data_IF_605600083501
#
_entry.id   IF_605600083501
#
_cell.length_a   1.000
_cell.length_b   1.000
_cell.length_c   1.000
_cell.angle_alpha   90.00
_cell.angle_beta   90.00
_cell.angle_gamma   90.00
#
_symmetry.space_group_name_H-M   'P 1'
#
loop_
_entity.id
_entity.type
_entity.pdbx_description
1 polymer ?
#
# COMPACT_ATOMS: atom_id res chain seq x y z
N UNK A 1 -13.31 -12.96 -20.83
CA UNK A 1 -12.40 -14.02 -20.69
C UNK A 1 -13.24 -14.85 -19.19
N UNK A 2 -13.31 -16.00 -19.12
CA UNK A 2 -13.36 -16.68 -17.73
C UNK A 2 -12.17 -16.74 -17.39
N UNK A 3 -11.97 -16.54 -15.45
CA UNK A 3 -11.02 -16.64 -14.95
C UNK A 3 -10.31 -18.13 -15.25
N UNK A 4 -8.48 -17.63 -15.66
CA UNK A 4 -8.51 -19.46 -15.85
C UNK A 4 -7.77 -19.61 -14.76
N UNK A 5 -8.18 -19.42 -13.96
CA UNK A 5 -8.06 -20.11 -12.33
C UNK A 5 -8.07 -18.92 -11.43
N UNK A 6 -8.32 -19.79 -10.06
CA UNK A 6 -8.99 -19.08 -9.23
C UNK A 6 -8.14 -18.66 -8.45
N UNK A 7 -6.38 -18.91 -8.57
CA UNK A 7 -5.93 -17.56 -8.22
C UNK A 7 -5.85 -16.22 -9.15
N UNK A 8 -6.26 -16.19 -9.82
CA UNK A 8 -6.34 -14.79 -11.04
C UNK A 8 -7.50 -13.85 -10.64
N UNK A 9 -8.31 -14.74 -9.82
CA UNK A 9 -10.15 -14.15 -9.30
C UNK A 9 -9.24 -13.72 -7.48
N UNK A 10 -8.59 -14.19 -6.86
CA UNK A 10 -8.07 -14.03 -5.62
C UNK A 10 -7.13 -12.78 -5.74
N UNK A 11 -6.24 -12.81 -6.80
CA UNK A 11 -5.18 -12.33 -6.73
C UNK A 11 -5.89 -10.58 -7.17
N UNK A 12 -7.06 -10.46 -8.02
CA UNK A 12 -8.24 -9.44 -8.57
C UNK A 12 -8.54 -9.18 -7.00
N UNK A 13 -9.04 -9.52 -6.42
CA UNK A 13 -9.73 -9.55 -5.14
C UNK A 13 -8.83 -9.06 -4.07
N UNK A 14 -7.57 -9.31 -4.08
CA UNK A 14 -6.39 -8.91 -3.16
C UNK A 14 -6.27 -7.62 -3.45
N UNK A 15 -5.79 -7.49 -5.28
CA UNK A 15 -5.92 -6.04 -5.95
C UNK A 15 -6.74 -4.79 -5.33
N UNK A 16 -8.07 -5.26 -4.86
CA UNK A 16 -9.06 -4.00 -4.74
C UNK A 16 -9.16 -4.15 -3.01
N UNK A 17 -8.61 -4.53 -2.38
CA UNK A 17 -8.98 -4.62 -0.84
C UNK A 17 -7.40 -4.32 -0.09
N UNK A 18 -6.64 -5.04 -0.59
CA UNK A 18 -4.81 -5.02 -0.01
C UNK A 18 -4.40 -3.48 -0.46
N UNK A 19 -4.82 -3.27 -1.59
CA UNK A 19 -4.19 -2.73 -2.22
C UNK A 19 -4.21 -0.73 -1.70
N UNK A 20 -5.13 -0.54 -1.13
CA UNK A 20 -5.65 0.40 -0.79
C UNK A 20 -5.87 0.52 1.80
N UNK A 21 -5.51 -0.95 1.26
CA UNK A 21 -5.88 -0.84 3.03
C UNK A 21 -3.82 -0.58 3.26
N UNK A 22 -3.23 -0.47 2.28
CA UNK A 22 -1.72 -0.57 2.84
C UNK A 22 -1.81 0.95 2.90
N UNK A 23 -1.80 2.07 2.26
CA UNK A 23 -1.33 3.69 3.04
C UNK A 23 -2.34 3.58 3.97
N UNK A 24 -3.27 3.24 4.25
CA UNK A 24 -4.62 3.42 5.53
C UNK A 24 -3.54 2.77 6.71
N UNK A 25 -3.23 1.90 6.90
CA UNK A 25 -2.36 1.28 7.45
C UNK A 25 -1.25 2.27 8.02
N UNK A 26 -0.40 2.31 6.72
CA UNK A 26 0.56 2.57 6.92
C UNK A 26 0.55 4.73 7.77
N UNK A 27 -0.90 5.26 7.12
CA UNK A 27 -0.38 6.54 7.48
C UNK A 27 -1.09 6.79 9.17
N UNK A 28 -1.94 5.19 9.59
CA UNK A 28 -2.08 5.30 11.08
C UNK A 28 -1.39 4.74 11.98
N UNK A 29 -0.05 4.20 11.51
CA UNK A 29 1.22 3.57 11.93
C UNK A 29 2.08 4.69 12.51
N UNK A 30 2.26 5.70 10.98
CA UNK A 30 3.17 6.57 11.10
C UNK A 30 3.30 8.01 11.24
N UNK A 31 1.93 8.46 11.03
CA UNK A 31 1.28 9.74 11.26
C UNK A 31 0.44 10.11 12.26
N UNK A 32 0.68 10.71 12.92
CA UNK A 32 0.00 11.11 14.35
C UNK A 32 -1.27 11.68 14.12
N UNK A 33 -1.32 12.41 13.15
CA UNK A 33 -2.92 13.08 12.22
C UNK A 33 -4.03 11.85 11.96
N UNK A 34 -3.33 11.08 11.34
CA UNK A 34 -4.68 10.43 11.07
C UNK A 34 -5.49 9.85 12.18
N UNK A 35 -6.87 10.28 11.04
CA UNK A 35 -7.95 9.97 12.04
C UNK A 35 -8.97 8.68 11.43
N UNK A 36 -9.78 8.07 12.37
CA UNK A 36 -10.57 7.06 11.60
C UNK A 36 -11.73 7.21 10.61
N UNK A 37 -12.13 8.68 10.26
CA UNK A 37 -12.98 9.39 9.46
C UNK A 37 -12.16 9.07 8.18
N UNK A 38 -11.00 9.94 8.46
CA UNK A 38 -9.87 10.12 7.67
C UNK A 38 -9.51 8.49 6.86
N UNK A 39 -9.12 7.30 7.67
CA UNK A 39 -8.81 6.27 7.40
C UNK A 39 -10.31 5.51 6.61
N UNK A 40 -11.53 5.40 7.16
CA UNK A 40 -12.58 4.87 6.43
C UNK A 40 -12.74 5.58 5.17
N UNK A 41 -13.19 7.25 4.96
CA UNK A 41 -13.18 7.71 3.73
C UNK A 41 -11.60 7.16 2.95
N UNK A 42 -10.40 7.03 3.11
CA UNK A 42 -9.45 6.71 2.37
C UNK A 42 -9.89 5.67 1.49
N UNK A 43 -9.84 4.30 2.47
CA UNK A 43 -10.58 3.18 2.35
C UNK A 43 -11.37 2.82 1.45
N UNK A 44 -12.80 3.88 1.48
CA UNK A 44 -13.65 3.53 0.38
C UNK A 44 -13.76 4.20 -0.97
N UNK A 45 -12.73 5.59 -0.73
CA UNK A 45 -12.55 6.34 -1.94
C UNK A 45 -11.44 5.05 -2.81
N UNK A 46 -10.60 4.50 -1.86
CA UNK A 46 -9.24 3.77 -2.58
C UNK A 46 -10.00 2.70 -3.38
N UNK A 47 -10.87 2.04 -2.61
CA UNK A 47 -11.66 0.75 -3.07
C UNK A 47 -12.25 0.92 -4.04
N UNK A 48 -13.54 2.13 -4.29
CA UNK A 48 -14.47 2.42 -5.33
C UNK A 48 -13.40 3.00 -6.25
N UNK A 49 -12.49 3.40 -5.96
CA UNK A 49 -11.56 3.86 -7.30
C UNK A 49 -10.61 2.97 -8.31
N UNK A 50 -10.97 1.56 -7.65
CA UNK A 50 -10.09 0.47 -8.07
C UNK A 50 -11.04 -0.46 -8.68
N UNK A 51 -12.35 -0.69 -8.24
CA UNK A 51 -13.83 -1.20 -8.92
C UNK A 51 -13.99 0.14 -10.12
N UNK A 52 -13.86 1.72 -10.28
CA UNK A 52 -14.12 1.54 -11.04
C UNK A 52 -13.35 1.47 -12.50
N UNK A 53 -11.71 2.08 -12.02
CA UNK A 53 -10.57 1.69 -12.74
C UNK A 53 -10.78 -0.11 -13.29
N UNK A 54 -11.29 -0.88 -12.80
CA UNK A 54 -11.32 -2.42 -13.28
C UNK A 54 -12.45 -2.31 -14.25
N UNK A 55 -13.85 -1.74 -13.75
CA UNK A 55 -14.91 -1.27 -14.97
C UNK A 55 -14.18 -0.74 -16.15
N UNK A 56 -13.58 0.29 -15.89
CA UNK A 56 -13.42 1.28 -17.27
C UNK A 56 -12.56 0.34 -17.52
N UNK A 57 -11.68 -0.43 -17.91
CA UNK A 57 -10.90 -0.91 -18.22
C UNK A 57 -12.01 -2.20 -19.23
N UNK A 58 -12.78 -3.08 -18.46
CA UNK A 58 -13.58 -3.84 -19.13
C UNK A 58 -14.89 -3.36 -20.12
N UNK A 59 -15.30 -2.25 -19.81
CA UNK A 59 -15.74 -1.45 -20.98
C UNK A 59 -14.71 -0.69 -21.77
N UNK A 60 -13.97 -0.34 -22.02
CA UNK A 60 -13.20 0.60 -22.94
C UNK A 60 -11.45 -0.28 -22.89
N UNK A 61 -11.56 -1.20 -23.64
CA UNK A 61 -10.17 -1.83 -23.45
C UNK A 61 -8.72 -0.73 -24.08
N UNK A 62 -9.49 0.48 -24.63
CA UNK A 62 -8.02 1.59 -24.70
C UNK A 62 -7.70 2.29 -23.45
N UNK A 63 -8.53 2.20 -22.54
CA UNK A 63 -8.37 2.73 -21.14
C UNK A 63 -7.17 2.07 -20.86
N UNK A 64 -6.69 0.70 -20.95
CA UNK A 64 -5.63 0.11 -20.50
C UNK A 64 -4.23 1.21 -20.67
N UNK A 65 -4.33 1.29 -21.44
CA UNK A 65 -3.17 2.64 -22.27
C UNK A 65 -2.95 3.57 -21.16
N UNK A 66 -4.32 4.11 -20.71
CA UNK A 66 -4.05 5.61 -19.67
C UNK A 66 -3.83 4.67 -18.15
N UNK A 67 -4.62 3.48 -17.66
CA UNK A 67 -4.19 2.95 -16.81
C UNK A 67 -2.64 2.69 -16.34
N UNK A 68 -2.54 1.18 -17.23
CA UNK A 68 -0.92 0.62 -17.36
C UNK A 68 0.15 1.74 -18.22
N UNK A 69 0.23 3.06 -18.76
CA UNK A 69 1.16 3.71 -19.24
C UNK A 69 1.30 2.90 -20.48
N UNK A 70 0.80 1.78 -20.62
CA UNK A 70 1.49 1.15 -21.90
C UNK A 70 0.17 -0.03 -22.67
N UNK A 71 0.25 0.23 -23.92
CA UNK A 71 -0.87 -0.65 -24.65
C UNK A 71 -1.20 -2.03 -24.66
N UNK A 72 0.34 -2.91 -24.55
CA UNK A 72 0.70 -4.00 -24.43
C UNK A 72 0.66 -4.85 -23.00
N UNK A 73 0.28 -4.03 -21.80
CA UNK A 73 0.52 -4.45 -20.51
C UNK A 73 -0.39 -5.94 -20.34
N UNK A 74 0.96 -6.22 -20.01
CA UNK A 74 -0.08 -7.55 -18.94
C UNK A 74 -1.05 -7.79 -18.21
N UNK A 75 -2.15 -8.61 -18.08
CA UNK A 75 -2.91 -8.46 -16.79
C UNK A 75 -2.47 -8.54 -15.97
N UNK A 76 -1.44 -8.59 -14.95
CA UNK A 76 -0.50 -8.46 -13.84
C UNK A 76 -0.04 -7.10 -13.43
N UNK A 77 0.51 -6.56 -15.25
CA UNK A 77 1.01 -4.79 -14.87
C UNK A 77 -0.29 -3.96 -14.84
N UNK A 78 -1.41 -4.12 -15.64
CA UNK A 78 -2.77 -3.66 -14.76
C UNK A 78 -2.84 -3.49 -13.77
N UNK A 79 -2.96 -5.17 -12.85
CA UNK A 79 -3.22 -4.82 -11.84
C UNK A 79 -2.12 -3.78 -10.60
N UNK A 80 -1.29 -4.15 -11.12
CA UNK A 80 0.10 -3.16 -10.62
C UNK A 80 -0.29 -1.88 -10.16
N UNK A 81 -0.39 -1.04 -11.74
CA UNK A 81 -0.85 0.24 -11.69
C UNK A 81 -2.16 0.45 -11.10
N UNK A 82 -3.17 -0.38 -11.23
CA UNK A 82 -4.28 -0.08 -10.67
C UNK A 82 -4.23 0.12 -9.01
N UNK A 83 -3.82 -0.53 -8.84
CA UNK A 83 -3.06 -0.96 -7.55
C UNK A 83 -2.91 0.36 -6.81
N UNK A 84 -1.86 0.52 -7.63
CA UNK A 84 -1.10 2.18 -7.06
C UNK A 84 -1.92 2.88 -7.51
N UNK A 85 -2.51 3.18 -8.31
CA UNK A 85 -3.33 4.41 -7.92
C UNK A 85 -4.69 4.48 -6.88
N UNK A 86 -4.77 3.20 -6.66
CA UNK A 86 -5.71 2.42 -5.51
C UNK A 86 -5.46 3.56 -4.47
N UNK A 87 -3.62 3.26 -4.16
CA UNK A 87 -3.15 3.38 -3.21
C UNK A 87 -3.07 5.15 -2.89
N UNK A 88 -2.73 5.89 -4.16
CA UNK A 88 -2.41 7.25 -4.00
C UNK A 88 -3.67 7.60 -3.90
N UNK A 89 -4.94 7.70 -4.21
CA UNK A 89 -6.12 7.89 -4.13
C UNK A 89 -6.58 7.84 -2.37
N UNK A 90 -6.36 6.42 -2.36
CA UNK A 90 -6.78 5.99 -0.74
C UNK A 90 -5.92 7.24 0.60
N UNK A 91 -4.56 7.13 0.43
CA UNK A 91 -3.49 7.84 0.74
C UNK A 91 -3.98 9.75 1.03
N UNK A 92 -4.45 9.83 -0.34
CA UNK A 92 -4.93 11.11 -0.63
C UNK A 92 -5.83 11.90 0.17
N UNK A 93 -6.95 11.04 -0.02
CA UNK A 93 -8.15 11.09 0.77
C UNK A 93 -8.10 11.03 2.01
N UNK A 94 -7.55 10.05 2.78
CA UNK A 94 -7.01 9.95 4.29
C UNK A 94 -6.53 11.22 4.55
N UNK A 95 -5.37 11.70 3.66
CA UNK A 95 -4.82 13.00 3.90
C UNK A 95 -5.88 14.00 4.41
N UNK A 96 -6.54 14.64 2.73
CA UNK A 96 -7.13 15.61 2.82
C UNK A 96 -8.38 15.70 4.34
N UNK A 97 -8.66 14.13 4.46
CA UNK A 97 -10.24 13.82 5.58
C UNK A 97 -9.68 14.21 6.81
N UNK A 98 -8.28 13.66 6.91
CA UNK A 98 -7.43 13.76 8.46
C UNK A 98 -7.69 15.14 8.91
N UNK A 99 -7.33 16.24 7.73
CA UNK A 99 -6.87 17.76 7.61
C UNK A 99 -8.19 18.10 8.56
N UNK A 100 -8.79 17.92 7.84
CA UNK A 100 -10.48 18.64 8.05
C UNK A 100 -11.02 17.94 8.78
N UNK A 101 -10.65 16.62 9.89
CA UNK A 101 -11.54 16.34 10.96
C UNK A 101 -10.37 16.76 12.21
N UNK A 102 -11.24 16.60 13.35
CA UNK A 102 -10.33 17.01 14.80
C UNK A 102 -9.34 15.71 14.72
N UNK A 103 -8.22 16.10 15.27
CA UNK A 103 -7.40 15.15 15.98
C UNK A 103 -7.59 14.39 16.81
N UNK A 104 -7.19 13.16 17.38
CA UNK A 104 -7.06 12.67 18.48
C UNK A 104 -5.96 12.89 19.22
N UNK A 105 -6.81 12.88 20.80
CA UNK A 105 -4.97 13.02 21.69
C UNK A 105 -4.11 12.70 21.87
N UNK A 106 -3.11 12.90 21.76
CA UNK A 106 -1.67 12.50 21.80
C UNK A 106 -1.65 11.08 22.98
N UNK A 107 -2.19 11.41 24.17
CA UNK A 107 -2.61 10.26 25.18
C UNK A 107 -3.17 8.51 24.31
N UNK A 108 -4.25 9.02 23.23
CA UNK A 108 -4.50 7.92 23.17
C UNK A 108 -4.24 7.17 21.67
N UNK A 109 -2.87 7.51 21.27
CA UNK A 109 -2.10 7.36 20.22
C UNK A 109 -0.73 6.75 21.17
N UNK A 110 -0.74 6.78 22.16
CA UNK A 110 0.87 5.99 23.09
C UNK A 110 0.68 4.49 22.57
N UNK A 111 1.87 4.15 21.90
CA UNK A 111 1.67 2.45 21.78
C UNK A 111 1.56 2.30 20.49
N UNK A 112 0.52 2.72 19.76
CA UNK A 112 -0.12 2.73 18.88
C UNK A 112 0.40 3.64 17.23
N UNK A 113 1.18 4.72 17.16
CA UNK A 113 1.85 5.49 16.46
C UNK A 113 3.08 5.70 16.88
N UNK A 114 4.20 5.07 15.71
CA UNK A 114 5.62 5.17 15.87
C UNK A 114 6.17 6.03 16.55
N UNK A 115 5.73 7.92 16.51
CA UNK A 115 6.22 8.79 16.94
C UNK A 115 5.73 8.97 18.49
N UNK A 116 4.67 8.04 18.79
CA UNK A 116 4.35 8.15 19.91
C UNK A 116 4.46 6.89 21.11
N UNK A 117 5.42 6.68 20.09
CA UNK A 117 5.74 5.24 21.28
C UNK A 117 7.44 5.24 21.28
N UNK A 118 7.84 4.93 22.45
CA UNK A 118 9.15 4.70 22.74
C UNK A 118 9.78 3.53 22.66
N UNK A 119 10.45 3.55 21.75
CA UNK A 119 11.09 2.82 20.98
C UNK A 119 12.61 2.04 21.98
N UNK A 120 12.58 0.74 22.34
CA UNK A 120 13.40 0.13 23.02
C UNK A 120 14.52 0.44 22.34
N UNK A 121 15.83 0.72 22.81
CA UNK A 121 17.09 1.36 22.50
C UNK A 121 18.37 -0.21 21.67
N UNK A 122 18.43 -0.60 21.20
CA UNK A 122 18.98 -1.54 20.44
C UNK A 122 21.01 -1.68 20.64
N UNK A 123 21.06 -0.44 21.50
CA UNK A 123 22.68 0.02 21.46
C UNK A 123 23.02 -1.01 22.27
N UNK A 124 23.00 -1.85 23.17
CA UNK A 124 23.09 -2.80 23.74
C UNK A 124 23.51 -3.86 23.49
N UNK A 125 23.15 -4.14 21.99
CA UNK A 125 23.38 -5.63 21.11
C UNK A 125 24.25 -5.65 20.79
N UNK A 126 24.91 -7.06 20.35
CA UNK A 126 26.24 -7.15 19.75
C UNK A 126 25.63 -7.39 18.70
N UNK A 127 26.57 -7.29 16.97
CA UNK A 127 25.92 -6.83 16.07
C UNK A 127 25.18 -7.74 15.15
N UNK A 128 25.62 -9.38 15.64
CA UNK A 128 25.06 -10.11 14.89
C UNK A 128 23.33 -10.06 15.78
N UNK A 129 22.60 -9.54 16.72
CA UNK A 129 21.61 -9.72 17.63
C UNK A 129 20.75 -8.42 17.11
N UNK A 130 21.69 -8.01 16.34
CA UNK A 130 20.81 -6.47 15.26
C UNK A 130 20.42 -6.55 14.22
N UNK A 131 18.92 -6.37 14.62
CA UNK A 131 17.93 -7.00 13.01
C UNK A 131 18.84 -6.16 12.00
N UNK A 132 19.09 -4.96 12.03
CA UNK A 132 19.67 -4.08 10.98
C UNK A 132 20.86 -5.07 10.12
N UNK A 133 21.76 -5.57 11.13
CA UNK A 133 22.84 -6.37 10.11
C UNK A 133 22.17 -7.24 9.10
N UNK A 134 21.07 -8.07 9.73
CA UNK A 134 20.57 -9.52 8.94
C UNK A 134 19.78 -8.41 7.82
N UNK A 135 19.48 -7.11 7.95
CA UNK A 135 18.59 -6.59 6.46
C UNK A 135 19.49 -6.16 5.68
N UNK A 136 20.93 -5.86 6.42
CA UNK A 136 22.14 -5.54 5.13
C UNK A 136 22.07 -6.96 4.87
N UNK A 137 22.67 -7.59 5.24
CA UNK A 137 22.72 -9.15 4.61
C UNK A 137 21.99 -9.73 3.64
N UNK A 138 20.63 -9.80 4.11
CA UNK A 138 19.57 -10.18 2.44
C UNK A 138 19.55 -9.14 1.63
N UNK A 139 19.73 -7.56 2.04
CA UNK A 139 19.67 -6.79 1.11
C UNK A 139 20.70 -6.95 -0.05
N UNK A 140 21.76 -7.47 0.38
CA UNK A 140 22.97 -7.74 -0.08
C UNK A 140 22.93 -8.84 -1.20
N UNK A 141 22.10 -10.22 -0.53
CA UNK A 141 21.82 -11.43 -1.32
C UNK A 141 20.70 -10.54 -2.51
N UNK A 142 20.26 -9.75 -2.01
CA UNK A 142 19.00 -9.36 -2.95
C UNK A 142 19.79 -8.88 -4.20
N UNK A 143 20.63 -7.96 -4.00
CA UNK A 143 21.20 -7.21 -5.36
C UNK A 143 21.65 -8.40 -6.17
N UNK A 144 22.58 -9.18 -5.30
CA UNK A 144 23.43 -10.26 -5.69
C UNK A 144 22.75 -11.55 -6.90
N UNK A 145 21.83 -11.63 -6.24
CA UNK A 145 20.41 -12.04 -7.23
C UNK A 145 20.23 -11.49 -8.54
N UNK A 146 19.82 -10.17 -7.93
CA UNK A 146 19.34 -9.61 -9.22
C UNK A 146 20.23 -9.11 -10.59
N UNK A 147 21.53 -8.45 -9.79
CA UNK A 147 22.43 -8.59 -11.18
C UNK A 147 22.77 -10.24 -11.69
N UNK A 148 22.76 -10.88 -11.16
CA UNK A 148 22.93 -12.79 -12.04
C UNK A 148 21.86 -13.03 -12.68
N UNK A 149 20.80 -12.50 -12.55
CA UNK A 149 19.59 -13.08 -13.51
C UNK A 149 18.76 -11.91 -14.09
N UNK A 150 19.34 -10.51 -14.25
CA UNK A 150 18.56 -9.74 -14.87
C UNK A 150 19.35 -9.81 -16.28
#
# INVERSE_FOLDING_TARGET
MEFASIMDYVQALFSFFIAPLFPTVLLGMLWKRATSAGGFWGLLAGTVSSIGMWIWVKVDPSALRIIALSPGAKAMAENMYRGLWSCLICAGVTVAVSLLTKPKPESALNGLVRSCTVLPSEKHLTLFRRPAFWAGVVFVVFLFLNVLFW
#
